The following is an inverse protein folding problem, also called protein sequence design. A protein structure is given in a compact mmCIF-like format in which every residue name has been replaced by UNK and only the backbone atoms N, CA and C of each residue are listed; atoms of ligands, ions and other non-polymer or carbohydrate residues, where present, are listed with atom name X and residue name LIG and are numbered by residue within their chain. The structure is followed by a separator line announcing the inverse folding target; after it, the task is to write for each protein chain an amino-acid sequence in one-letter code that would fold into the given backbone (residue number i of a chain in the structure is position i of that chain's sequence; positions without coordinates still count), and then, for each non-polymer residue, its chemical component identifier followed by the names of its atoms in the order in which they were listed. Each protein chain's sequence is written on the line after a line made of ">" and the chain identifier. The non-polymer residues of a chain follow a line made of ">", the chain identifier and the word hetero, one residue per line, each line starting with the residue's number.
data_IF_831463293146
#
_entry.id   IF_831463293146
#
_cell.length_a   1.000
_cell.length_b   1.000
_cell.length_c   1.000
_cell.angle_alpha   90.00
_cell.angle_beta   90.00
_cell.angle_gamma   90.00
#
_symmetry.space_group_name_H-M   'P 1'
#
loop_
_entity.id
_entity.type
_entity.pdbx_description
1 polymer ?
#
# COMPACT_ATOMS: atom_id res chain seq x y z
N UNK A 1 0.53 9.81 8.18
CA UNK A 1 -0.59 9.80 7.42
C UNK A 1 -2.05 10.00 8.14
N UNK A 2 -2.95 10.75 7.53
CA UNK A 2 -3.97 11.81 7.90
C UNK A 2 -5.35 10.54 7.36
N UNK A 3 -6.15 11.10 8.42
CA UNK A 3 -7.61 10.34 7.79
C UNK A 3 -8.44 11.06 8.47
N UNK A 4 -9.36 11.86 7.09
CA UNK A 4 -10.38 13.22 7.32
C UNK A 4 -11.47 13.11 6.84
N UNK A 5 -12.63 13.07 6.55
CA UNK A 5 -13.92 13.05 6.01
C UNK A 5 -13.80 11.58 5.14
N UNK A 6 -13.25 10.82 5.68
CA UNK A 6 -13.45 9.72 4.78
C UNK A 6 -12.15 9.14 4.20
N UNK A 7 -11.28 10.27 3.71
CA UNK A 7 -10.10 10.24 2.83
C UNK A 7 -9.09 10.21 3.58
N UNK A 8 -7.98 9.24 2.96
CA UNK A 8 -6.47 8.81 3.50
C UNK A 8 -5.69 10.43 2.83
N UNK A 9 -4.98 10.83 3.64
CA UNK A 9 -4.05 12.13 3.48
C UNK A 9 -2.76 11.44 3.43
N UNK A 10 -1.70 11.72 2.69
CA UNK A 10 -0.53 11.79 2.73
C UNK A 10 0.19 13.07 2.76
N UNK A 11 0.93 13.27 4.04
CA UNK A 11 1.33 14.59 4.31
C UNK A 11 3.35 14.15 4.24
N UNK A 12 4.06 14.61 2.84
CA UNK A 12 5.15 14.72 2.82
C UNK A 12 5.85 16.28 2.91
N UNK A 13 6.93 16.18 4.19
CA UNK A 13 7.76 17.56 4.60
C UNK A 13 8.93 16.58 3.52
N UNK A 14 9.75 18.01 3.12
CA UNK A 14 11.15 17.49 2.51
C UNK A 14 11.77 19.00 2.93
N UNK A 15 13.21 18.34 2.95
CA UNK A 15 14.13 19.79 3.06
C UNK A 15 15.36 19.35 2.11
N UNK A 16 16.14 20.60 1.49
CA UNK A 16 17.62 20.14 1.22
C UNK A 16 18.00 19.19 1.32
N UNK A 17 18.91 18.05 0.87
CA UNK A 17 18.87 16.88 1.01
C UNK A 17 19.39 15.92 -0.06
N UNK A 18 20.10 14.70 0.84
CA UNK A 18 20.11 13.51 -0.51
C UNK A 18 19.57 12.19 0.60
N UNK A 19 18.29 11.65 0.23
CA UNK A 19 18.03 10.65 0.88
C UNK A 19 17.54 9.13 -0.20
N UNK A 20 18.05 8.19 0.29
CA UNK A 20 17.95 6.92 -0.61
C UNK A 20 17.38 5.90 1.08
N UNK A 21 16.30 5.31 -0.08
CA UNK A 21 16.00 4.09 0.92
C UNK A 21 15.89 2.45 0.50
N UNK A 22 16.80 1.29 0.79
CA UNK A 22 16.79 0.78 0.78
C UNK A 22 15.38 -0.50 0.14
N UNK A 23 14.62 0.18 0.65
CA UNK A 23 13.17 -0.82 0.79
C UNK A 23 12.44 -0.04 -0.42
N UNK A 24 11.53 -0.65 -1.40
CA UNK A 24 10.57 -0.16 -1.74
C UNK A 24 9.03 0.51 -1.23
N UNK A 25 8.84 -0.38 -0.31
CA UNK A 25 7.69 -0.26 0.90
C UNK A 25 8.03 1.75 1.69
N UNK A 26 9.23 1.88 2.09
CA UNK A 26 9.75 3.41 2.35
C UNK A 26 9.45 4.07 1.98
N UNK A 27 9.32 4.11 0.75
CA UNK A 27 8.97 5.14 -0.72
C UNK A 27 7.94 4.91 -0.65
N UNK A 28 6.54 4.05 -0.92
CA UNK A 28 5.12 3.68 -1.17
C UNK A 28 4.30 4.28 0.02
N UNK A 29 5.05 3.77 1.55
CA UNK A 29 4.05 3.67 2.83
C UNK A 29 4.35 5.10 3.16
N UNK A 30 5.65 5.35 3.50
CA UNK A 30 6.70 6.51 4.29
C UNK A 30 7.23 5.50 5.06
N UNK A 31 8.81 5.68 5.05
CA UNK A 31 9.23 5.65 6.29
C UNK A 31 8.97 5.61 7.76
N UNK A 32 8.94 7.31 7.75
CA UNK A 32 8.25 7.86 8.94
C UNK A 32 7.24 6.97 9.58
N UNK A 33 5.89 6.97 8.64
CA UNK A 33 4.53 6.04 9.24
C UNK A 33 4.93 4.73 9.45
N UNK A 34 5.76 4.06 9.15
CA UNK A 34 6.32 2.48 9.55
C UNK A 34 7.01 2.14 10.56
N UNK A 35 7.78 3.27 10.75
CA UNK A 35 8.99 3.65 11.39
C UNK A 35 8.07 4.01 13.05
N UNK A 36 7.28 4.81 13.23
CA UNK A 36 6.29 5.02 13.98
C UNK A 36 4.81 4.39 14.09
N UNK A 37 4.95 3.21 13.19
CA UNK A 37 3.54 1.56 13.46
C UNK A 37 2.32 2.55 13.38
N UNK A 38 2.13 4.09 12.46
CA UNK A 38 1.18 4.63 12.46
C UNK A 38 -0.11 3.57 12.51
N UNK A 39 -1.42 4.19 13.15
CA UNK A 39 -2.75 3.10 13.32
C UNK A 39 -3.50 3.51 12.07
N UNK A 40 -2.89 5.23 11.55
CA UNK A 40 -3.72 5.15 10.05
C UNK A 40 -3.70 4.50 9.07
N UNK A 41 -2.34 4.48 8.81
CA UNK A 41 -1.30 3.51 7.71
C UNK A 41 -2.15 1.77 8.25
N UNK A 42 -2.20 1.95 9.09
CA UNK A 42 -2.59 0.47 9.37
C UNK A 42 -4.10 -0.10 8.82
N UNK A 43 -4.50 0.99 9.10
CA UNK A 43 -6.36 0.39 8.88
C UNK A 43 -6.20 0.89 7.49
N UNK A 44 -5.75 1.89 6.84
CA UNK A 44 -5.40 2.18 5.14
C UNK A 44 -5.04 0.88 4.56
N UNK A 45 -4.04 0.21 5.00
CA UNK A 45 -3.55 -1.33 4.44
C UNK A 45 -4.57 -2.57 4.82
N UNK A 46 -5.40 -2.98 5.90
CA UNK A 46 -6.34 -3.07 6.27
C UNK A 46 -7.25 -2.94 5.63
N UNK A 47 -7.83 -2.30 5.09
CA UNK A 47 -9.05 -1.95 3.76
C UNK A 47 -8.20 -2.35 2.08
N UNK A 48 -7.69 -1.84 2.15
CA UNK A 48 -6.46 -1.86 1.13
C UNK A 48 -6.43 -3.53 0.43
N UNK A 49 -6.32 -4.16 1.65
CA UNK A 49 -5.64 -5.44 1.66
C UNK A 49 -7.03 -6.14 1.20
N UNK A 50 -7.94 -5.94 2.04
CA UNK A 50 -9.47 -6.81 1.78
C UNK A 50 -10.39 -6.46 0.43
N UNK A 51 -10.16 -5.10 -0.03
CA UNK A 51 -10.37 -4.34 -1.18
C UNK A 51 -9.49 -5.05 -2.52
N UNK A 52 -8.40 -5.26 -2.46
CA UNK A 52 -7.45 -5.85 -3.27
C UNK A 52 -8.11 -7.40 -3.45
N UNK A 53 -8.48 -8.21 -2.53
CA UNK A 53 -8.92 -9.54 -2.64
C UNK A 53 -10.08 -9.55 -3.42
N UNK A 54 -10.99 -8.51 -3.84
CA UNK A 54 -11.57 -8.26 -3.94
C UNK A 54 -11.96 -8.33 -5.39
N UNK A 55 -10.77 -7.51 -5.99
CA UNK A 55 -10.22 -7.15 -7.03
C UNK A 55 -9.59 -8.23 -7.93
N UNK A 56 -8.81 -9.31 -7.03
CA UNK A 56 -7.99 -10.15 -7.28
C UNK A 56 -9.19 -11.79 -7.94
N UNK A 57 -10.12 -11.64 -7.15
CA UNK A 57 -11.68 -12.93 -7.21
C UNK A 57 -11.83 -12.47 -8.39
N UNK A 58 -12.56 -11.17 -8.96
CA UNK A 58 -13.08 -10.49 -9.99
C UNK A 58 -12.23 -10.91 -11.21
N UNK A 59 -10.64 -10.13 -11.17
CA UNK A 59 -10.00 -10.80 -12.08
C UNK A 59 -9.61 -11.79 -12.85
N UNK A 60 -9.68 -13.06 -11.24
CA UNK A 60 -9.41 -14.50 -11.87
C UNK A 60 -10.79 -14.64 -12.51
N UNK A 61 -11.98 -14.14 -12.29
CA UNK A 61 -13.31 -15.05 -12.84
C UNK A 61 -13.40 -14.24 -14.26
N UNK A 62 -13.27 -13.23 -15.06
CA UNK A 62 -12.42 -12.47 -15.60
C UNK A 62 -11.93 -13.39 -17.13
N UNK A 63 -10.87 -14.09 -16.64
CA UNK A 63 -9.90 -14.89 -17.55
C UNK A 63 -9.28 -14.39 -18.86
N UNK A 64 -9.26 -13.28 -18.59
CA UNK A 64 -8.74 -12.21 -19.94
C UNK A 64 -7.42 -11.98 -19.70
N UNK A 65 -6.65 -11.83 -20.98
CA UNK A 65 -4.73 -11.61 -21.01
C UNK A 65 -4.48 -10.37 -20.34
N UNK A 66 -5.55 -9.29 -20.48
CA UNK A 66 -5.63 -8.25 -19.86
C UNK A 66 -5.95 -8.00 -18.44
N UNK A 67 -6.54 -8.91 -17.78
CA UNK A 67 -6.77 -9.37 -16.62
C UNK A 67 -5.65 -10.04 -15.57
N UNK A 68 -5.53 -11.01 -16.50
CA UNK A 68 -3.84 -11.68 -16.10
C UNK A 68 -3.12 -10.72 -15.41
N UNK A 69 -2.33 -9.67 -16.50
CA UNK A 69 -1.39 -8.85 -16.03
C UNK A 69 -1.76 -7.84 -15.13
N UNK A 70 -2.70 -7.27 -14.74
CA UNK A 70 -3.41 -6.85 -14.26
C UNK A 70 -3.56 -7.91 -12.63
N UNK A 71 -3.91 -8.52 -12.69
CA UNK A 71 -4.19 -9.65 -11.51
C UNK A 71 -1.97 -9.91 -10.95
N UNK A 72 -0.88 -9.74 -12.01
CA UNK A 72 -0.07 -9.97 -11.31
C UNK A 72 0.49 -8.58 -10.54
N UNK A 73 0.51 -7.33 -11.19
CA UNK A 73 0.74 -5.95 -10.75
C UNK A 73 -0.04 -6.30 -9.12
N UNK A 74 -1.43 -6.17 -8.75
CA UNK A 74 -1.89 -6.15 -7.95
C UNK A 74 -1.67 -7.28 -7.17
N UNK A 75 -1.23 -8.58 -7.19
CA UNK A 75 -0.75 -9.56 -6.47
C UNK A 75 0.44 -9.28 -5.99
N UNK A 76 1.55 -8.24 -6.43
CA UNK A 76 2.77 -7.90 -5.82
C UNK A 76 2.99 -6.51 -5.01
N UNK A 77 1.25 -5.77 -5.59
CA UNK A 77 1.23 -4.67 -4.16
C UNK A 77 0.85 -5.39 -3.15
N UNK A 78 0.14 -5.87 -3.37
CA UNK A 78 -0.68 -6.98 -2.07
C UNK A 78 0.37 -7.64 -1.15
N UNK A 79 1.25 -8.12 -1.42
CA UNK A 79 2.69 -8.39 -0.92
C UNK A 79 2.76 -7.50 0.30
N UNK A 80 3.06 -6.49 -0.30
CA UNK A 80 3.92 -5.44 -0.12
C UNK A 80 3.56 -4.83 1.12
N UNK A 81 1.88 -4.34 0.92
CA UNK A 81 0.38 -4.24 1.63
C UNK A 81 0.59 -5.51 2.88
N UNK A 82 1.23 -6.63 2.93
CA UNK A 82 0.89 -7.59 3.99
C UNK A 82 2.43 -7.08 4.63
N UNK A 83 3.16 -7.07 4.22
CA UNK A 83 4.48 -7.51 5.05
C UNK A 83 4.63 -5.93 5.60
N UNK A 84 4.12 -4.84 5.44
CA UNK A 84 3.86 -3.43 5.89
C UNK A 84 3.33 -3.68 6.82
N UNK A 85 1.79 -4.50 6.72
CA UNK A 85 0.87 -4.26 8.17
C UNK A 85 1.21 -5.52 8.87
N UNK A 86 2.34 -6.60 8.97
CA UNK A 86 2.90 -7.16 9.75
C UNK A 86 4.00 -6.20 10.97
N UNK A 87 4.65 -5.53 10.35
CA UNK A 87 5.56 -4.76 10.86
C UNK A 87 4.89 -3.51 11.96
N UNK A 88 3.96 -3.06 12.26
CA UNK A 88 2.94 -2.04 12.01
C UNK A 88 2.58 -2.54 13.33
#
# INVERSE_FOLDING_TARGET
>A
MLYEDGIYYTVIRAVSGNEEYENRKDYIFGKINIDKKSSVLKDYLYETIRKNDNIAQSLKKADTENSAKRLDELTEYQIMCKEVYECL
#
